data_IF_026282677880
#
_entry.id   IF_026282677880
#
_cell.length_a   1.000
_cell.length_b   1.000
_cell.length_c   1.000
_cell.angle_alpha   90.00
_cell.angle_beta   90.00
_cell.angle_gamma   90.00
#
_symmetry.space_group_name_H-M   'P 1'
#
loop_
_entity.id
_entity.type
_entity.pdbx_description
1 polymer ?
#
# COMPACT_ATOMS: atom_id res chain seq x y z
N UNK A 1 -15.90 1.51 -48.48
CA UNK A 1 -16.52 2.55 -47.60
C UNK A 1 -16.16 1.69 -45.86
N UNK A 2 -15.40 2.53 -45.32
CA UNK A 2 -14.57 2.03 -44.17
C UNK A 2 -15.61 1.21 -43.18
N UNK A 3 -14.96 0.38 -42.63
CA UNK A 3 -15.12 -0.17 -40.72
C UNK A 3 -13.89 -0.82 -40.30
N UNK A 4 -12.88 -0.18 -40.44
CA UNK A 4 -12.06 -0.64 -39.47
C UNK A 4 -12.08 -1.28 -37.79
N UNK A 5 -13.07 -1.86 -37.49
CA UNK A 5 -13.26 -2.06 -36.19
C UNK A 5 -11.87 -2.33 -35.02
N UNK A 6 -11.13 -1.15 -35.25
CA UNK A 6 -10.31 -1.12 -33.92
C UNK A 6 -11.02 -1.89 -32.78
N UNK A 7 -10.02 -2.88 -32.32
CA UNK A 7 -10.73 -3.91 -31.46
C UNK A 7 -9.29 -2.73 -30.74
N UNK A 8 -9.53 -2.17 -29.27
CA UNK A 8 -8.82 -1.65 -28.28
C UNK A 8 -8.32 -2.93 -27.50
N UNK A 9 -7.40 -3.31 -28.23
CA UNK A 9 -6.86 -4.59 -26.44
C UNK A 9 -5.93 -3.16 -25.91
N UNK A 10 -6.84 -3.29 -25.01
CA UNK A 10 -6.16 -2.54 -23.63
C UNK A 10 -5.29 -3.34 -23.60
N UNK A 11 -3.59 -3.28 -23.43
CA UNK A 11 -2.66 -3.44 -23.27
C UNK A 11 -2.49 -3.67 -21.48
N UNK A 12 -2.92 -4.91 -21.17
CA UNK A 12 -2.73 -5.47 -19.74
C UNK A 12 -1.48 -5.27 -19.45
N UNK A 13 -0.58 -4.76 -19.98
CA UNK A 13 1.44 -4.63 -19.92
C UNK A 13 1.21 -4.45 -18.56
N UNK A 14 0.81 -3.49 -17.97
CA UNK A 14 0.80 -2.72 -16.50
C UNK A 14 -0.15 -3.30 -15.79
N UNK A 15 0.36 -4.79 -14.74
CA UNK A 15 -0.28 -5.37 -13.98
C UNK A 15 -0.55 -4.34 -12.63
N UNK A 16 -1.61 -4.04 -12.55
CA UNK A 16 -3.05 -3.20 -11.85
C UNK A 16 -1.98 -3.34 -10.01
N UNK A 17 -1.27 -2.95 -9.35
CA UNK A 17 -0.57 -2.90 -8.27
C UNK A 17 -2.11 -3.52 -7.33
N UNK A 18 -1.66 -4.75 -6.31
CA UNK A 18 -2.82 -5.04 -5.62
C UNK A 18 -2.16 -4.49 -4.33
N UNK A 19 -2.98 -3.39 -3.45
CA UNK A 19 -2.53 -2.95 -2.50
C UNK A 19 -3.28 -3.56 -1.14
N UNK A 20 -3.05 -3.66 0.35
CA UNK A 20 -3.93 -4.02 1.40
C UNK A 20 -3.60 -3.08 2.00
N UNK A 21 -4.85 -2.46 2.88
CA UNK A 21 -4.83 -1.22 3.66
C UNK A 21 -4.89 -1.81 5.00
N UNK A 22 -4.18 -1.81 6.16
CA UNK A 22 -4.73 -1.78 7.15
C UNK A 22 -5.19 -1.05 8.19
N UNK A 23 -6.30 -0.87 9.48
CA UNK A 23 -6.51 -0.14 10.43
C UNK A 23 -6.86 1.28 9.65
N UNK A 24 -7.67 1.09 8.90
CA UNK A 24 -8.23 2.05 8.35
C UNK A 24 -9.40 2.64 8.49
N UNK A 25 -10.05 4.08 8.72
CA UNK A 25 -11.10 4.42 9.47
C UNK A 25 -12.06 4.88 7.55
N UNK A 26 -13.26 5.23 8.17
CA UNK A 26 -14.11 5.60 7.36
C UNK A 26 -13.67 6.58 6.19
N UNK A 27 -13.47 7.78 7.03
CA UNK A 27 -13.29 8.98 6.70
C UNK A 27 -11.53 8.77 5.76
N UNK A 28 -11.12 8.14 6.33
CA UNK A 28 -9.76 7.92 5.33
C UNK A 28 -9.81 7.08 4.30
N UNK A 29 -10.81 5.79 4.29
CA UNK A 29 -11.40 5.40 3.04
C UNK A 29 -11.52 5.81 1.94
N UNK A 30 -12.87 6.76 2.07
CA UNK A 30 -13.44 7.88 1.53
C UNK A 30 -12.60 8.31 1.01
N UNK A 31 -11.50 9.10 1.30
CA UNK A 31 -10.25 10.34 0.82
C UNK A 31 -9.58 8.89 0.12
N UNK A 32 -9.23 7.84 0.04
CA UNK A 32 -7.74 7.18 -0.23
C UNK A 32 -8.98 6.20 -1.68
N UNK A 33 -10.30 6.34 -1.50
CA UNK A 33 -11.13 5.06 -2.63
C UNK A 33 -10.91 6.83 -3.61
N UNK A 34 -11.36 8.05 -3.14
CA UNK A 34 -11.51 9.21 -4.19
C UNK A 34 -9.94 9.27 -5.02
N UNK A 35 -8.83 9.62 -4.00
CA UNK A 35 -7.24 9.52 -4.36
C UNK A 35 -7.23 8.87 -5.82
N UNK A 36 -7.17 7.36 -5.33
CA UNK A 36 -7.13 6.19 -5.90
C UNK A 36 -7.67 5.99 -7.64
N UNK A 37 -8.74 6.77 -7.89
CA UNK A 37 -9.69 6.70 -8.66
C UNK A 37 -9.49 5.29 -9.49
N UNK A 38 -9.49 4.42 -8.81
CA UNK A 38 -9.72 3.08 -9.24
C UNK A 38 -8.38 2.59 -10.21
N UNK A 39 -7.08 2.76 -10.01
CA UNK A 39 -5.87 3.13 -10.26
C UNK A 39 -5.38 1.55 -10.08
N UNK A 40 -5.47 1.33 -8.60
CA UNK A 40 -5.01 0.39 -7.89
C UNK A 40 -5.89 -0.58 -7.78
N UNK A 41 -5.51 -1.62 -7.18
CA UNK A 41 -6.57 -2.40 -6.43
C UNK A 41 -6.24 -2.65 -4.96
N UNK A 42 -7.14 -1.89 -4.35
CA UNK A 42 -7.15 -1.69 -2.98
C UNK A 42 -7.91 -2.37 -2.14
N UNK A 43 -7.02 -3.85 -1.26
CA UNK A 43 -8.31 -4.21 -0.30
C UNK A 43 -8.31 -3.95 1.08
N UNK A 44 -9.53 -3.47 1.47
CA UNK A 44 -9.41 -2.68 3.11
C UNK A 44 -9.84 -3.39 4.39
N UNK A 45 -9.07 -3.60 4.90
CA UNK A 45 -9.09 -4.48 6.39
C UNK A 45 -9.35 -3.06 7.27
N UNK A 46 -9.93 -3.13 8.41
CA UNK A 46 -10.40 -1.75 8.64
C UNK A 46 -9.92 -2.20 10.93
N UNK A 47 -9.65 -3.48 10.93
CA UNK A 47 -8.69 -3.97 11.35
C UNK A 47 -6.84 -3.50 11.79
N UNK A 48 -6.01 -3.83 12.83
CA UNK A 48 -4.94 -3.80 12.90
C UNK A 48 -3.91 -4.56 11.95
N UNK A 49 -3.08 -4.56 11.53
CA UNK A 49 -2.01 -5.61 11.57
C UNK A 49 -1.37 -6.71 12.83
N UNK A 50 -1.79 -8.13 12.55
CA UNK A 50 -2.06 -8.40 13.50
C UNK A 50 -1.56 -10.22 13.09
N UNK A 51 -1.29 -11.06 14.28
CA UNK A 51 -1.33 -12.64 13.71
C UNK A 51 -2.05 -13.10 12.97
N UNK A 52 -2.92 -12.77 13.40
CA UNK A 52 -4.89 -13.14 12.80
C UNK A 52 -4.64 -12.62 11.39
N UNK A 53 -4.37 -11.23 11.09
CA UNK A 53 -4.79 -10.66 9.70
C UNK A 53 -3.72 -10.36 8.64
N UNK A 54 -2.44 -10.70 9.00
CA UNK A 54 -1.72 -10.21 8.31
C UNK A 54 -0.91 -11.49 7.43
N UNK A 55 -1.68 -12.43 7.28
CA UNK A 55 -1.93 -13.42 6.13
C UNK A 55 -2.59 -13.02 4.87
N UNK A 56 -3.53 -11.68 5.19
CA UNK A 56 -4.18 -11.19 4.00
C UNK A 56 -3.68 -10.20 3.17
N UNK A 57 -2.22 -10.04 3.45
CA UNK A 57 -1.13 -9.38 2.99
C UNK A 57 -0.91 -10.38 1.11
N UNK A 58 -0.70 -11.43 1.23
CA UNK A 58 -0.49 -12.56 0.92
C UNK A 58 -0.67 -12.46 -0.73
N UNK A 59 0.00 -12.33 -1.82
CA UNK A 59 0.21 -12.19 -3.13
C UNK A 59 -0.32 -10.56 -3.28
N UNK A 60 -0.01 -9.69 -2.46
CA UNK A 60 -0.07 -8.51 -2.47
C UNK A 60 0.87 -7.43 -3.50
N UNK A 61 0.91 -6.57 -3.99
CA UNK A 61 2.55 -5.91 -4.33
C UNK A 61 2.78 -5.10 -3.26
N UNK A 62 2.00 -4.68 -2.29
CA UNK A 62 2.10 -3.64 -1.49
C UNK A 62 0.99 -3.36 -0.24
N UNK A 63 1.62 -3.26 1.12
CA UNK A 63 0.68 -3.01 2.37
C UNK A 63 0.99 -1.71 2.66
N UNK A 64 -0.12 -1.18 3.01
CA UNK A 64 0.06 0.14 3.96
C UNK A 64 -0.78 -0.25 5.29
N UNK A 65 -0.04 0.83 6.03
CA UNK A 65 -0.21 0.48 7.64
C UNK A 65 -0.73 1.94 7.77
N UNK A 66 -1.92 2.08 8.55
CA UNK A 66 -2.37 3.56 8.71
C UNK A 66 -2.41 3.25 11.09
N UNK A 67 -1.46 4.36 11.44
CA UNK A 67 -1.75 4.77 12.82
C UNK A 67 -1.80 3.52 13.84
N UNK A 68 -1.20 2.35 13.92
CA UNK A 68 -1.13 1.48 14.55
C UNK A 68 -0.96 2.10 16.12
N UNK A 69 -1.43 1.75 17.25
CA UNK A 69 -1.73 1.99 18.62
C UNK A 69 -0.12 1.23 18.83
N UNK A 70 0.17 0.12 18.42
CA UNK A 70 1.44 -0.36 18.80
C UNK A 70 2.31 0.11 17.84
N UNK A 71 3.98 0.03 18.11
CA UNK A 71 4.96 -0.12 17.54
C UNK A 71 4.69 -1.12 16.61
N UNK A 72 5.03 -0.82 14.95
CA UNK A 72 4.98 -2.28 13.89
C UNK A 72 6.16 -3.06 14.69
N UNK A 73 6.09 -4.18 15.41
CA UNK A 73 7.22 -5.07 15.29
C UNK A 73 8.03 -5.60 14.27
N UNK A 74 8.87 -6.18 14.49
CA UNK A 74 10.18 -6.52 13.49
C UNK A 74 9.93 -7.72 13.12
N UNK A 75 8.84 -8.94 13.98
CA UNK A 75 8.60 -10.00 13.75
C UNK A 75 7.41 -9.24 12.57
N UNK A 76 6.69 -8.61 12.24
CA UNK A 76 5.73 -8.49 11.58
C UNK A 76 6.18 -7.88 10.08
N UNK A 77 7.20 -6.95 10.24
CA UNK A 77 8.02 -6.42 9.07
C UNK A 77 8.78 -7.64 8.37
N UNK A 78 9.34 -8.80 9.11
CA UNK A 78 9.78 -10.11 8.69
C UNK A 78 8.63 -10.83 7.83
N UNK A 79 7.90 -11.17 8.64
CA UNK A 79 6.55 -11.67 8.12
C UNK A 79 6.23 -11.58 6.86
N UNK A 80 5.44 -9.89 6.60
CA UNK A 80 5.41 -9.27 5.22
C UNK A 80 6.47 -9.62 4.25
N UNK A 81 7.71 -9.56 4.66
CA UNK A 81 9.03 -10.07 4.05
C UNK A 81 9.01 -11.57 3.45
N UNK A 82 8.57 -12.26 3.99
CA UNK A 82 8.01 -13.64 3.94
C UNK A 82 7.48 -13.95 3.20
N UNK A 83 5.82 -13.23 3.10
CA UNK A 83 4.72 -13.60 2.04
C UNK A 83 5.08 -12.65 0.84
N UNK A 84 6.61 -12.11 1.02
CA UNK A 84 6.91 -11.75 -0.77
C UNK A 84 6.52 -10.26 -1.11
N UNK A 85 6.19 -9.11 -0.08
CA UNK A 85 5.73 -8.40 -0.43
C UNK A 85 7.09 -7.22 -0.54
N UNK A 86 6.87 -6.67 -1.69
CA UNK A 86 8.01 -5.78 -2.04
C UNK A 86 7.90 -4.34 -1.53
N UNK A 87 7.06 -4.23 -1.14
CA UNK A 87 6.42 -1.84 -0.62
C UNK A 87 5.74 -2.27 0.17
N UNK A 88 6.37 -1.41 1.23
CA UNK A 88 5.60 -1.12 2.60
C UNK A 88 5.21 0.79 2.67
N UNK A 89 4.53 1.06 2.19
CA UNK A 89 3.66 2.35 3.44
C UNK A 89 3.31 2.17 4.48
N UNK A 90 3.90 3.37 5.78
CA UNK A 90 3.44 3.78 6.78
C UNK A 90 2.98 4.85 6.96
N UNK A 91 2.08 5.04 7.45
CA UNK A 91 1.63 6.62 7.78
C UNK A 91 1.29 6.55 9.32
N UNK A 92 1.95 7.54 9.19
CA UNK A 92 1.79 7.80 11.07
C UNK A 92 1.55 9.29 11.39
N UNK A 93 0.43 9.57 12.40
CA UNK A 93 0.48 11.14 12.52
C UNK A 93 2.00 11.30 13.99
N UNK A 94 2.65 10.36 13.95
CA UNK A 94 3.40 10.35 15.24
C UNK A 94 4.51 9.70 14.47
N UNK A 95 5.54 9.99 15.53
CA UNK A 95 7.50 9.51 15.38
C UNK A 95 7.13 8.23 15.09
N UNK A 96 7.18 7.40 14.17
CA UNK A 96 7.61 5.79 14.09
C UNK A 96 9.07 5.21 14.43
N UNK A 97 9.39 4.73 15.53
CA UNK A 97 10.74 3.79 15.53
C UNK A 97 10.48 2.87 14.89
N UNK A 98 11.29 2.89 13.28
CA UNK A 98 11.94 1.39 13.20
C UNK A 98 13.39 1.41 13.05
N UNK A 99 13.58 -0.48 12.84
CA UNK A 99 15.09 -0.57 13.21
C UNK A 99 15.39 -0.87 11.71
N UNK A 100 15.30 0.66 11.09
CA UNK A 100 16.14 0.49 10.32
C UNK A 100 16.93 -0.21 9.26
N UNK A 101 18.08 -1.11 10.04
CA UNK A 101 18.79 -2.14 9.85
C UNK A 101 17.99 -3.28 9.01
N UNK A 102 17.20 -3.87 9.61
CA UNK A 102 16.39 -4.46 9.21
C UNK A 102 15.51 -4.63 7.75
N UNK A 103 14.90 -3.61 7.74
CA UNK A 103 14.51 -3.10 6.36
C UNK A 103 14.87 -3.12 5.56
N UNK A 104 16.94 -2.37 5.69
CA UNK A 104 17.54 -1.78 4.35
C UNK A 104 18.20 -3.37 4.14
N UNK A 105 18.62 -4.59 4.68
CA UNK A 105 18.82 -5.42 4.79
C UNK A 105 18.03 -6.73 3.88
N UNK A 106 16.64 -6.36 4.28
CA UNK A 106 15.56 -7.30 3.66
C UNK A 106 15.23 -7.08 2.30
N UNK A 107 15.12 -5.99 1.63
CA UNK A 107 15.21 -5.81 0.11
C UNK A 107 13.52 -5.01 -0.34
N UNK A 108 12.83 -4.70 0.97
CA UNK A 108 11.75 -3.85 0.86
C UNK A 108 12.17 -2.71 0.39
N UNK A 109 10.99 -1.93 -0.41
CA UNK A 109 11.02 -0.90 -0.26
C UNK A 109 9.90 -0.18 0.60
N UNK A 110 10.52 1.20 1.28
CA UNK A 110 9.62 1.83 2.47
C UNK A 110 9.41 2.72 1.82
N UNK A 111 7.67 3.19 2.53
CA UNK A 111 8.19 5.25 2.50
C UNK A 111 7.03 5.28 4.03
N UNK A 112 7.91 6.09 4.90
CA UNK A 112 6.82 7.18 6.11
C UNK A 112 5.95 7.84 5.39
N UNK A 113 5.19 7.89 5.96
CA UNK A 113 3.88 9.46 5.83
C UNK A 113 3.56 9.87 6.94
N UNK A 114 4.69 10.84 7.28
CA UNK A 114 4.10 12.15 8.17
C UNK A 114 3.21 12.88 8.02
N UNK A 115 1.94 12.85 8.23
CA UNK A 115 0.98 13.66 8.00
C UNK A 115 -0.64 13.49 8.91
N UNK A 116 -0.76 15.00 9.55
CA UNK A 116 -2.04 14.72 10.23
C UNK A 116 -3.29 14.90 9.46
N UNK A 117 -3.30 15.50 8.00
CA UNK A 117 -4.37 15.64 7.07
C UNK A 117 -4.91 14.39 6.25
N UNK A 118 -5.80 14.06 6.59
CA UNK A 118 -5.94 12.54 6.01
C UNK A 118 -6.28 12.55 3.97
N UNK A 119 -6.73 13.73 3.56
CA UNK A 119 -6.84 13.69 2.41
C UNK A 119 -5.38 13.90 1.67
N UNK A 120 -4.66 15.02 2.34
CA UNK A 120 -3.05 14.56 1.95
C UNK A 120 -2.46 13.67 1.99
N UNK A 121 -2.25 12.72 3.13
CA UNK A 121 -1.82 11.70 3.28
C UNK A 121 -2.49 10.48 2.45
N UNK A 122 -3.48 10.34 2.04
CA UNK A 122 -4.07 9.55 0.64
C UNK A 122 -3.72 10.11 -0.96
N UNK A 123 -3.66 11.39 -0.91
CA UNK A 123 -3.09 12.05 -1.88
C UNK A 123 -1.51 11.64 -2.01
N UNK A 124 -0.27 11.81 -0.85
CA UNK A 124 1.14 11.03 -0.79
C UNK A 124 1.08 9.79 -1.36
N UNK A 125 -0.55 8.55 -0.14
CA UNK A 125 -0.01 7.21 -0.70
C UNK A 125 -0.07 7.03 -1.89
N UNK A 126 -1.39 7.41 -2.95
CA UNK A 126 -1.22 7.36 -4.38
C UNK A 126 0.08 7.29 -5.10
N UNK A 127 -0.20 8.89 -5.16
CA UNK A 127 1.38 8.83 -5.56
C UNK A 127 2.85 8.18 -5.22
N UNK A 128 2.62 7.63 -4.17
CA UNK A 128 3.80 6.59 -3.92
C UNK A 128 3.67 5.54 -4.56
N UNK A 129 2.50 4.80 -4.30
CA UNK A 129 2.00 3.68 -5.14
C UNK A 129 2.32 3.94 -6.77
N UNK A 130 2.12 4.88 -7.41
CA UNK A 130 1.98 5.18 -8.92
C UNK A 130 4.02 5.43 -9.30
N UNK A 131 4.88 5.66 -8.11
CA UNK A 131 5.86 5.64 -8.49
C UNK A 131 6.13 4.48 -9.06
N UNK A 132 6.04 3.57 -7.62
CA UNK A 132 6.29 2.35 -7.56
C UNK A 132 5.61 1.11 -8.95
N UNK A 133 4.57 1.51 -9.01
CA UNK A 133 3.57 1.22 -10.05
C UNK A 133 4.34 1.33 -11.43
N UNK A 134 4.80 2.59 -12.04
CA UNK A 134 5.74 3.34 -13.18
C UNK A 134 7.43 2.86 -13.15
N UNK A 135 7.78 2.35 -12.03
CA UNK A 135 9.27 1.82 -11.95
C UNK A 135 9.57 0.58 -12.98
N UNK A 136 9.50 0.50 -13.37
CA UNK A 136 9.97 -0.46 -14.52
C UNK A 136 11.79 -0.53 -15.07
#
# INVERSE_FOLDING_TARGET
>A
MNSSVGFYTFDYSKDIMKVIVYNINQEEKELLALANRKIHKITIITDPLDENTVHFAEAKDAVIIINQENQLSHSFILKLISLGIPYLILKSAEEFFIDLPIITNSGIQYKIIKCSDPKVAASLIIKTLDNWGNSD
#
